data_IF_316078630126
#
_entry.id   IF_316078630126
#
_cell.length_a   1.000
_cell.length_b   1.000
_cell.length_c   1.000
_cell.angle_alpha   90.00
_cell.angle_beta   90.00
_cell.angle_gamma   90.00
#
_symmetry.space_group_name_H-M   'P 1'
#
loop_
_entity.id
_entity.type
_entity.pdbx_description
1 polymer ?
#
# COMPACT_ATOMS: atom_id res chain seq x y z
N UNK A 1 -15.52 -21.60 30.32
CA UNK A 1 -15.23 -20.69 29.24
C UNK A 1 -15.43 -21.20 28.24
N UNK A 2 -16.71 -20.68 27.90
CA UNK A 2 -17.37 -21.38 26.82
C UNK A 2 -17.70 -20.54 25.92
N UNK A 3 -17.04 -19.41 25.73
CA UNK A 3 -17.76 -18.40 24.66
C UNK A 3 -16.68 -17.03 24.15
N UNK A 4 -15.49 -17.14 23.89
CA UNK A 4 -14.51 -16.89 23.55
C UNK A 4 -14.25 -16.67 22.08
N UNK A 5 -15.40 -16.22 21.33
CA UNK A 5 -15.44 -16.14 20.09
C UNK A 5 -14.57 -15.14 19.06
N UNK A 6 -14.15 -14.09 19.77
CA UNK A 6 -13.44 -13.17 19.28
C UNK A 6 -12.13 -12.51 20.12
N UNK A 7 -10.92 -12.24 19.98
CA UNK A 7 -9.76 -11.71 20.39
C UNK A 7 -9.12 -10.98 19.51
N UNK A 8 -8.73 -9.84 20.42
CA UNK A 8 -8.28 -8.47 19.64
C UNK A 8 -7.38 -8.10 20.38
N UNK A 9 -6.29 -7.67 20.03
CA UNK A 9 -5.24 -7.08 20.36
C UNK A 9 -4.79 -6.00 19.14
N UNK A 10 -4.53 -4.60 19.89
CA UNK A 10 -4.29 -3.78 18.97
C UNK A 10 -3.44 -2.30 19.99
N UNK A 11 -2.62 -2.13 19.15
CA UNK A 11 -1.72 -0.77 19.75
C UNK A 11 -0.56 -1.97 20.93
N UNK A 12 -0.29 -2.83 20.63
CA UNK A 12 0.11 -3.52 21.91
C UNK A 12 1.76 -3.14 21.85
N UNK A 13 2.51 -2.66 22.44
CA UNK A 13 3.93 -2.53 22.74
C UNK A 13 4.05 -3.41 23.69
N UNK A 14 5.02 -4.09 23.35
CA UNK A 14 5.76 -5.42 24.57
C UNK A 14 7.35 -4.86 24.59
N UNK A 15 7.74 -4.02 25.58
CA UNK A 15 8.87 -3.30 25.50
C UNK A 15 10.46 -4.17 25.77
N UNK A 16 9.86 -5.49 26.13
CA UNK A 16 10.89 -6.44 26.22
C UNK A 16 10.84 -7.92 25.71
N UNK A 17 10.20 -7.88 23.67
CA UNK A 17 9.36 -8.60 23.25
C UNK A 17 10.70 -9.74 23.52
N UNK A 18 11.61 -10.07 23.59
CA UNK A 18 12.60 -10.82 23.59
C UNK A 18 13.01 -11.68 25.03
N UNK A 19 12.10 -11.54 26.07
CA UNK A 19 12.02 -12.40 27.31
C UNK A 19 10.57 -12.97 27.11
N UNK A 20 9.24 -12.33 26.21
CA UNK A 20 8.34 -12.60 26.25
C UNK A 20 8.61 -14.41 25.75
N UNK A 21 7.83 -15.51 26.61
CA UNK A 21 7.80 -17.05 26.25
C UNK A 21 6.62 -16.58 24.77
N UNK A 22 7.05 -17.52 24.23
CA UNK A 22 5.74 -18.21 23.09
C UNK A 22 4.37 -18.76 23.97
N UNK A 23 3.42 -17.96 23.79
CA UNK A 23 2.18 -17.77 24.28
C UNK A 23 1.39 -19.34 23.96
N UNK A 24 2.08 -20.46 24.10
CA UNK A 24 1.42 -21.49 24.21
C UNK A 24 0.67 -21.71 25.21
N UNK A 25 0.50 -21.23 26.37
CA UNK A 25 -0.22 -21.41 27.38
C UNK A 25 -1.65 -20.89 26.78
N UNK A 26 -1.71 -19.99 26.24
CA UNK A 26 -3.26 -19.59 25.38
C UNK A 26 -3.69 -20.64 24.30
N UNK A 27 -3.08 -21.71 24.02
CA UNK A 27 -3.79 -22.80 23.12
C UNK A 27 -4.92 -22.98 23.42
N UNK A 28 -5.01 -23.46 24.77
CA UNK A 28 -6.91 -23.92 24.98
C UNK A 28 -7.48 -23.19 24.66
N UNK A 29 -7.15 -21.45 24.83
CA UNK A 29 -8.23 -20.37 24.08
C UNK A 29 -8.72 -20.42 23.14
N UNK A 30 -7.23 -20.60 22.20
CA UNK A 30 -7.47 -20.23 20.47
C UNK A 30 -8.11 -20.99 19.95
N UNK A 31 -8.24 -22.01 20.49
CA UNK A 31 -8.98 -23.43 19.69
C UNK A 31 -10.61 -23.03 19.84
N UNK A 32 -11.44 -22.38 20.61
CA UNK A 32 -12.66 -22.14 20.26
C UNK A 32 -12.91 -20.90 19.55
N UNK A 33 -11.83 -20.18 19.00
CA UNK A 33 -11.77 -18.48 18.82
C UNK A 33 -12.20 -18.77 17.35
N UNK A 34 -12.80 -17.79 16.61
CA UNK A 34 -13.66 -17.64 15.14
C UNK A 34 -13.05 -16.32 15.09
N UNK A 35 -12.71 -15.26 15.30
CA UNK A 35 -12.38 -14.16 15.09
C UNK A 35 -10.95 -13.89 15.39
N UNK A 36 -9.63 -13.94 15.11
CA UNK A 36 -8.87 -13.09 15.65
C UNK A 36 -7.94 -12.00 14.97
N UNK A 37 -7.75 -10.81 16.30
CA UNK A 37 -7.13 -9.88 15.24
C UNK A 37 -6.01 -9.16 16.37
N UNK A 38 -4.49 -9.22 15.27
CA UNK A 38 -3.59 -8.55 16.23
C UNK A 38 -3.20 -7.15 15.36
N UNK A 39 -3.41 -6.19 15.39
CA UNK A 39 -3.00 -5.02 14.63
C UNK A 39 -2.29 -4.01 15.04
N UNK A 40 -1.33 -3.67 14.40
CA UNK A 40 -0.37 -2.64 15.00
C UNK A 40 0.27 -2.83 16.20
N UNK A 41 0.45 -3.92 16.27
CA UNK A 41 1.48 -4.71 17.22
C UNK A 41 3.08 -5.19 17.37
N UNK A 42 3.56 -4.26 16.19
CA UNK A 42 4.66 -5.49 15.57
C UNK A 42 5.04 -6.22 16.18
N UNK A 43 3.58 -7.71 15.43
CA UNK A 43 3.79 -8.82 15.16
C UNK A 43 4.65 -8.92 14.25
N UNK A 44 5.95 -9.65 14.22
CA UNK A 44 7.33 -10.01 13.40
C UNK A 44 7.38 -11.70 13.02
N UNK A 45 6.77 -12.51 13.87
CA UNK A 45 6.56 -13.86 13.55
C UNK A 45 5.27 -14.27 14.54
N UNK A 46 4.82 -15.26 14.31
CA UNK A 46 4.09 -16.14 15.26
C UNK A 46 4.48 -17.66 15.02
N UNK A 47 4.76 -18.38 15.28
CA UNK A 47 5.32 -20.04 14.91
C UNK A 47 3.83 -21.09 14.43
N UNK A 48 4.27 -22.04 13.03
CA UNK A 48 3.43 -22.71 12.38
C UNK A 48 2.58 -23.40 14.01
N UNK A 49 3.29 -24.05 14.96
CA UNK A 49 2.21 -24.57 15.71
C UNK A 49 1.33 -23.88 16.61
N UNK A 50 1.15 -22.25 16.41
CA UNK A 50 0.13 -21.49 16.80
C UNK A 50 -0.82 -21.79 15.57
N UNK A 51 -0.40 -21.55 14.69
CA UNK A 51 -1.67 -22.08 13.94
C UNK A 51 -2.61 -23.04 13.65
N UNK A 52 -2.01 -23.90 13.97
CA UNK A 52 -2.40 -25.37 14.31
C UNK A 52 -3.76 -25.48 15.37
N UNK A 53 -3.11 -24.27 16.44
CA UNK A 53 -4.41 -24.54 17.31
C UNK A 53 -5.54 -23.57 16.93
N UNK A 54 -5.44 -23.10 15.93
CA UNK A 54 -6.50 -22.00 15.12
C UNK A 54 -7.43 -22.02 14.34
N UNK A 55 -7.87 -23.44 13.87
CA UNK A 55 -8.02 -24.41 13.43
C UNK A 55 -9.79 -23.81 12.84
N UNK A 56 -10.56 -23.33 14.01
CA UNK A 56 -11.79 -23.18 13.58
C UNK A 56 -11.59 -21.52 13.45
N UNK A 57 -10.46 -20.29 13.36
CA UNK A 57 -10.87 -19.26 12.95
C UNK A 57 -11.50 -19.33 11.87
N UNK A 58 -12.24 -18.66 11.13
CA UNK A 58 -12.68 -18.00 10.23
C UNK A 58 -12.32 -16.43 9.49
N UNK A 59 -12.17 -15.44 10.70
CA UNK A 59 -11.31 -14.14 10.43
C UNK A 59 -10.42 -13.63 11.11
N UNK A 60 -9.36 -13.64 10.42
CA UNK A 60 -7.93 -13.08 10.77
C UNK A 60 -7.19 -11.59 10.63
N UNK A 61 -7.49 -10.80 11.44
CA UNK A 61 -6.58 -9.56 10.95
C UNK A 61 -5.03 -8.78 11.84
N UNK A 62 -3.95 -9.44 10.84
CA UNK A 62 -3.05 -9.17 11.52
C UNK A 62 -2.28 -7.78 10.42
N UNK A 63 -3.30 -7.00 10.12
CA UNK A 63 -2.72 -5.90 9.59
C UNK A 63 -2.17 -4.85 10.43
N UNK A 64 -0.97 -3.85 9.70
CA UNK A 64 -0.22 -2.92 10.34
C UNK A 64 0.86 -3.76 11.27
N UNK A 65 1.62 -4.89 10.91
CA UNK A 65 2.65 -5.30 12.05
C UNK A 65 3.91 -5.59 10.64
N UNK A 66 4.69 -6.38 11.34
CA UNK A 66 6.22 -5.93 10.45
C UNK A 66 6.20 -7.96 9.99
N UNK A 67 5.73 -8.08 9.30
CA UNK A 67 5.73 -9.92 8.88
C UNK A 67 6.74 -9.66 7.38
N UNK A 68 7.36 -10.04 7.06
CA UNK A 68 7.76 -10.32 6.09
C UNK A 68 7.58 -12.13 5.37
N UNK A 69 7.96 -12.00 4.28
CA UNK A 69 7.69 -13.10 3.30
C UNK A 69 7.89 -14.26 3.71
N UNK A 70 9.54 -14.63 4.55
CA UNK A 70 9.28 -15.84 5.29
C UNK A 70 8.82 -15.71 6.70
N UNK A 71 8.94 -15.04 7.77
CA UNK A 71 7.91 -15.20 8.70
C UNK A 71 6.32 -15.18 8.51
N UNK A 72 5.90 -15.09 6.97
CA UNK A 72 4.22 -15.32 6.98
C UNK A 72 4.39 -16.79 6.59
N UNK A 73 5.27 -16.80 5.25
CA UNK A 73 5.42 -18.81 5.00
C UNK A 73 5.41 -19.68 6.33
N UNK A 74 6.36 -19.49 7.16
CA UNK A 74 6.33 -20.20 8.47
C UNK A 74 5.02 -20.17 8.95
N UNK A 75 4.46 -19.09 9.23
CA UNK A 75 3.14 -18.92 9.89
C UNK A 75 1.93 -19.53 9.55
N UNK A 76 1.69 -19.37 8.19
CA UNK A 76 1.46 -20.15 7.08
C UNK A 76 1.45 -22.02 6.99
N UNK A 77 2.62 -22.58 7.73
CA UNK A 77 2.86 -24.00 7.58
C UNK A 77 3.64 -24.20 6.53
N UNK A 78 4.21 -22.59 5.84
CA UNK A 78 4.41 -23.41 4.63
C UNK A 78 3.52 -24.25 3.41
N UNK A 79 2.00 -23.39 3.35
CA UNK A 79 1.22 -24.26 2.92
C UNK A 79 0.57 -25.58 3.44
N UNK A 80 1.22 -26.32 4.25
CA UNK A 80 0.59 -27.12 4.55
C UNK A 80 -0.78 -27.17 5.91
N UNK A 81 -0.82 -25.96 6.29
CA UNK A 81 -1.94 -25.91 6.74
C UNK A 81 -1.86 -24.94 8.34
N UNK A 82 -3.18 -25.39 9.21
CA UNK A 82 -3.55 -24.84 10.75
C UNK A 82 -4.90 -23.81 10.38
N UNK A 83 -5.35 -22.92 9.48
CA UNK A 83 -6.12 -21.93 9.25
C UNK A 83 -7.48 -22.70 8.41
N UNK A 84 -7.68 -23.76 9.09
CA UNK A 84 -8.55 -24.72 8.14
C UNK A 84 -10.01 -24.12 8.11
N UNK A 85 -10.41 -23.36 8.86
CA UNK A 85 -11.74 -22.35 8.39
C UNK A 85 -11.70 -21.14 7.97
N UNK A 86 -10.19 -20.67 7.60
CA UNK A 86 -10.04 -19.07 7.31
C UNK A 86 -10.89 -19.08 5.82
N UNK A 87 -12.01 -17.76 6.63
CA UNK A 87 -13.02 -17.23 5.05
C UNK A 87 -12.13 -15.68 4.53
N UNK A 88 -11.35 -15.42 5.78
CA UNK A 88 -10.83 -13.79 5.35
C UNK A 88 -9.54 -13.72 6.29
N UNK A 89 -8.80 -13.66 5.65
CA UNK A 89 -7.20 -13.23 5.95
C UNK A 89 -7.35 -11.77 5.62
N UNK A 90 -6.60 -10.45 6.75
CA UNK A 90 -6.27 -9.06 6.44
C UNK A 90 -4.93 -8.92 7.00
N UNK A 91 -3.83 -9.28 5.88
CA UNK A 91 -2.27 -9.27 6.18
C UNK A 91 -1.92 -7.62 5.77
N UNK A 92 -2.59 -6.72 5.86
CA UNK A 92 -2.29 -5.46 4.59
C UNK A 92 -1.57 -4.86 5.79
N UNK A 93 -0.42 -3.62 5.47
CA UNK A 93 0.43 -2.76 5.95
C UNK A 93 1.52 -3.80 6.41
N UNK A 94 1.37 -5.08 6.09
CA UNK A 94 2.99 -5.59 6.51
C UNK A 94 4.19 -5.44 5.76
N UNK A 95 5.36 -6.20 5.76
CA UNK A 95 6.86 -6.08 5.01
C UNK A 95 6.71 -6.66 3.92
N UNK A 96 5.48 -7.93 3.32
CA UNK A 96 5.56 -8.52 2.78
C UNK A 96 6.24 -7.88 0.89
N UNK A 97 6.65 -8.93 0.13
CA UNK A 97 7.29 -8.35 -0.87
C UNK A 97 6.55 -9.33 -1.96
N UNK A 98 6.21 -10.57 -1.61
CA UNK A 98 5.81 -11.42 -2.32
C UNK A 98 4.71 -12.69 -1.56
N UNK A 99 3.90 -12.92 -2.46
CA UNK A 99 3.21 -14.49 -1.49
C UNK A 99 3.18 -15.49 -2.49
N UNK A 100 3.50 -16.33 -2.27
CA UNK A 100 3.79 -17.36 -2.65
C UNK A 100 2.11 -18.62 -2.60
N UNK A 101 1.57 -18.45 -3.81
CA UNK A 101 0.22 -19.10 -3.87
C UNK A 101 -0.03 -20.37 -3.49
N UNK A 102 1.07 -21.09 -3.17
CA UNK A 102 0.86 -22.60 -2.58
C UNK A 102 0.62 -22.36 -1.11
N UNK A 103 0.95 -21.31 0.06
CA UNK A 103 0.46 -21.14 1.06
C UNK A 103 -0.94 -21.00 1.25
N UNK A 104 -1.81 -20.72 0.06
CA UNK A 104 -3.43 -20.79 0.46
C UNK A 104 -4.22 -22.07 -0.56
N UNK A 105 -3.64 -23.00 -0.75
CA UNK A 105 -3.82 -23.63 -1.91
C UNK A 105 -5.21 -24.98 -0.75
N UNK A 106 -4.31 -25.17 0.09
CA UNK A 106 -4.96 -25.67 1.09
C UNK A 106 -6.46 -25.37 1.78
N UNK A 107 -6.26 -24.32 1.93
CA UNK A 107 -7.68 -23.34 2.25
C UNK A 107 -8.67 -23.41 1.58
N UNK A 108 -9.46 -24.36 1.16
CA UNK A 108 -10.62 -24.16 0.34
C UNK A 108 -11.76 -23.48 1.11
N UNK A 109 -11.65 -22.77 1.94
CA UNK A 109 -13.14 -21.86 2.16
C UNK A 109 -12.45 -20.69 2.30
N UNK A 110 -11.27 -20.65 1.75
CA UNK A 110 -10.85 -18.89 2.09
C UNK A 110 -11.52 -18.42 1.13
N UNK A 111 -12.00 -17.03 1.42
CA UNK A 111 -12.65 -16.20 0.56
C UNK A 111 -12.06 -14.92 -0.14
N UNK A 112 -11.91 -13.98 0.87
CA UNK A 112 -11.14 -13.17 0.92
C UNK A 112 -10.01 -12.83 1.35
N UNK A 113 -8.97 -12.31 1.08
CA UNK A 113 -7.48 -11.94 1.22
C UNK A 113 -6.92 -10.14 0.93
N UNK A 114 -7.22 -9.84 2.08
CA UNK A 114 -6.59 -8.67 2.20
C UNK A 114 -4.95 -8.38 2.30
N UNK A 115 -4.50 -8.07 1.48
CA UNK A 115 -2.99 -7.98 1.22
C UNK A 115 -2.91 -6.71 1.39
N UNK A 116 -3.32 -5.33 1.23
CA UNK A 116 -3.33 -4.38 0.63
C UNK A 116 -2.30 -3.48 1.87
N UNK A 117 -0.76 -3.85 1.49
CA UNK A 117 0.42 -2.96 2.05
C UNK A 117 -0.20 -1.75 1.05
N UNK A 118 -0.58 -0.60 2.14
CA UNK A 118 -1.06 0.47 1.40
C UNK A 118 -0.43 1.26 0.57
N UNK A 119 -0.75 1.02 -0.46
CA UNK A 119 -0.59 1.41 -1.72
C UNK A 119 -1.91 0.67 -2.66
N UNK A 120 -2.78 1.52 -3.40
CA UNK A 120 -3.44 0.61 -4.50
C UNK A 120 -4.67 0.34 -4.28
N UNK A 121 -5.68 -0.10 -2.57
CA UNK A 121 -7.14 -0.45 -2.68
C UNK A 121 -8.12 1.24 -2.89
N UNK A 122 -7.39 1.88 -2.40
CA UNK A 122 -8.09 3.09 -2.55
C UNK A 122 -7.93 3.77 -3.97
N UNK A 123 -7.10 3.07 -5.02
CA UNK A 123 -6.89 3.11 -6.33
C UNK A 123 -7.65 2.41 -7.34
N UNK A 124 -7.54 0.82 -6.76
CA UNK A 124 -8.86 0.03 -7.55
C UNK A 124 -10.39 0.67 -7.52
N UNK A 125 -10.50 0.97 -5.90
CA UNK A 125 -12.40 1.04 -5.69
C UNK A 125 -12.34 2.72 -6.00
N UNK A 126 -11.73 3.48 -6.10
CA UNK A 126 -12.05 4.74 -6.31
C UNK A 126 -11.93 4.84 -8.23
N UNK A 127 -10.93 3.87 -9.06
CA UNK A 127 -10.98 3.84 -10.08
C UNK A 127 -11.76 2.93 -10.50
N UNK A 128 -12.03 2.03 -10.33
CA UNK A 128 -13.32 1.60 -10.72
C UNK A 128 -14.73 2.17 -10.93
N UNK A 129 -14.82 3.19 -9.84
CA UNK A 129 -16.30 4.23 -9.78
C UNK A 129 -16.30 4.71 -10.73
N UNK A 130 -14.70 5.51 -11.34
CA UNK A 130 -14.97 6.59 -12.44
C UNK A 130 -14.66 6.43 -14.15
N UNK A 131 -14.56 4.73 -13.99
CA UNK A 131 -14.47 4.63 -15.84
C UNK A 131 -15.99 4.18 -16.10
N UNK A 132 -16.85 4.32 -15.48
CA UNK A 132 -17.54 3.54 -16.29
C UNK A 132 -18.13 4.19 -17.78
N UNK A 133 -17.98 5.19 -18.15
CA UNK A 133 -18.15 5.90 -19.57
C UNK A 133 -16.77 5.94 -20.62
N UNK A 134 -16.10 5.12 -20.93
CA UNK A 134 -16.03 6.15 -22.44
C UNK A 134 -14.60 6.54 -23.11
N UNK A 135 -13.72 6.02 -21.60
CA UNK A 135 -12.29 6.67 -22.49
C UNK A 135 -11.19 5.26 -22.04
N UNK A 136 -10.54 5.21 -22.70
CA UNK A 136 -9.00 4.01 -22.69
C UNK A 136 -8.54 4.23 -21.36
N UNK A 137 -8.47 2.91 -20.67
CA UNK A 137 -7.78 2.85 -19.45
C UNK A 137 -6.52 3.59 -19.33
N UNK A 138 -6.03 3.94 -18.41
CA UNK A 138 -5.16 4.59 -18.06
C UNK A 138 -4.03 3.66 -18.24
N UNK A 139 -2.67 3.61 -18.87
CA UNK A 139 -1.61 2.46 -18.67
C UNK A 139 -0.53 3.02 -17.55
N UNK A 140 -0.21 2.43 -17.11
CA UNK A 140 0.78 2.33 -15.91
C UNK A 140 2.24 2.04 -15.86
N UNK A 141 3.21 2.44 -16.19
CA UNK A 141 4.46 1.53 -15.73
C UNK A 141 5.15 1.73 -14.31
N UNK A 142 4.93 0.61 -13.49
CA UNK A 142 5.20 0.81 -12.01
C UNK A 142 6.80 0.01 -11.99
N UNK A 143 7.81 0.61 -11.30
CA UNK A 143 9.12 0.48 -11.54
C UNK A 143 9.47 -0.93 -10.21
N UNK A 144 8.34 -1.36 -9.90
CA UNK A 144 8.67 -3.11 -8.89
C UNK A 144 8.00 -3.76 -10.15
N UNK A 145 7.14 -3.83 -11.31
CA UNK A 145 6.54 -4.18 -12.17
C UNK A 145 6.64 -4.84 -13.66
N UNK A 146 7.16 -3.63 -14.08
CA UNK A 146 7.87 -3.59 -15.36
C UNK A 146 8.96 -3.33 -15.61
N UNK A 147 9.60 -3.17 -15.02
CA UNK A 147 11.25 -3.22 -14.99
C UNK A 147 12.25 -4.17 -15.11
N UNK A 148 13.28 -4.36 -16.42
CA UNK A 148 13.22 -5.34 -16.99
C UNK A 148 14.62 -6.18 -15.44
N UNK A 149 14.59 -7.60 -15.41
CA UNK A 149 15.21 -7.70 -14.35
C UNK A 149 16.81 -8.05 -15.12
N UNK A 150 17.51 -7.57 -14.35
CA UNK A 150 19.13 -7.90 -14.53
C UNK A 150 19.61 -7.06 -15.65
N UNK A 151 18.72 -5.99 -15.84
CA UNK A 151 19.25 -4.75 -16.66
C UNK A 151 19.36 -3.52 -15.31
N UNK A 152 20.03 -2.32 -15.93
CA UNK A 152 20.25 -1.50 -15.45
C UNK A 152 19.46 -0.68 -14.77
N UNK A 153 18.90 -0.18 -13.33
CA UNK A 153 18.12 0.21 -13.07
C UNK A 153 17.86 1.96 -13.14
N UNK A 154 19.03 2.78 -13.96
CA UNK A 154 18.79 4.01 -14.47
C UNK A 154 18.18 3.59 -15.67
N UNK A 155 18.81 3.22 -16.56
CA UNK A 155 18.02 2.70 -17.75
C UNK A 155 16.72 2.44 -17.94
N UNK A 156 16.48 1.42 -16.86
CA UNK A 156 15.10 1.57 -16.99
C UNK A 156 14.11 2.08 -16.55
N UNK A 157 14.36 3.13 -15.69
CA UNK A 157 13.64 4.36 -15.04
C UNK A 157 13.95 5.39 -16.17
N UNK A 158 15.17 5.79 -17.02
CA UNK A 158 14.92 6.49 -18.49
C UNK A 158 14.26 6.17 -19.58
N UNK A 159 14.22 4.38 -19.63
CA UNK A 159 12.85 4.00 -20.58
C UNK A 159 11.54 4.36 -19.80
N UNK A 160 11.28 4.31 -19.17
CA UNK A 160 9.78 4.16 -18.32
C UNK A 160 9.43 5.83 -18.45
N UNK A 161 10.37 6.98 -18.23
CA UNK A 161 10.06 8.52 -18.06
C UNK A 161 9.48 8.65 -19.49
N UNK A 162 10.52 8.42 -20.44
CA UNK A 162 10.85 8.75 -21.92
C UNK A 162 9.22 8.24 -22.71
N UNK A 163 8.64 6.58 -22.21
CA UNK A 163 7.85 6.05 -22.81
C UNK A 163 6.16 6.84 -21.96
N UNK A 164 6.61 7.49 -21.04
CA UNK A 164 5.54 7.70 -19.82
C UNK A 164 5.39 9.67 -20.54
N UNK A 165 3.71 9.90 -20.24
CA UNK A 165 3.32 11.20 -20.47
C UNK A 165 3.75 12.18 -19.13
N UNK A 166 3.25 11.05 -18.07
CA UNK A 166 3.74 12.23 -16.76
C UNK A 166 4.32 10.84 -15.94
N UNK A 167 5.54 11.49 -14.94
CA UNK A 167 6.08 10.67 -13.90
C UNK A 167 5.39 11.04 -12.49
N UNK A 168 5.14 9.93 -12.06
CA UNK A 168 4.33 10.56 -10.68
C UNK A 168 5.61 9.61 -9.60
N UNK A 169 5.83 10.78 -8.69
CA UNK A 169 6.35 10.57 -7.60
C UNK A 169 5.89 10.16 -6.07
N UNK A 170 5.75 9.48 -5.35
CA UNK A 170 5.68 9.06 -4.10
C UNK A 170 6.33 9.21 -3.16
N UNK A 171 6.04 10.61 -2.44
CA UNK A 171 7.36 10.83 -1.37
C UNK A 171 6.96 10.47 -0.20
N UNK A 172 7.82 9.66 0.09
CA UNK A 172 7.81 9.10 2.34
C UNK A 172 9.03 9.46 2.61
N UNK A 173 9.07 9.65 3.66
CA UNK A 173 10.59 9.59 4.51
C UNK A 173 11.12 8.09 4.43
N UNK A 174 11.16 7.35 3.57
CA UNK A 174 11.93 6.12 3.01
C UNK A 174 12.55 6.52 1.66
N UNK A 175 11.59 6.68 1.16
CA UNK A 175 11.81 7.51 -0.40
C UNK A 175 12.87 7.95 -0.59
N UNK A 176 12.96 8.99 -0.01
CA UNK A 176 13.57 10.26 0.59
C UNK A 176 14.99 10.33 0.68
N UNK A 177 15.33 8.92 1.78
CA UNK A 177 16.43 8.21 2.01
C UNK A 177 16.85 7.34 1.75
N UNK A 178 16.07 6.31 0.81
CA UNK A 178 17.33 5.45 -0.18
C UNK A 178 16.97 5.24 -1.49
N UNK A 179 15.99 6.25 -1.77
CA UNK A 179 15.70 6.13 -3.79
C UNK A 179 15.72 7.29 -4.35
N UNK A 180 15.15 8.73 -3.55
CA UNK A 180 15.73 10.11 -4.13
C UNK A 180 17.22 10.47 -4.64
N UNK A 181 17.93 9.54 -4.08
CA UNK A 181 19.26 9.72 -4.62
C UNK A 181 19.78 10.05 -6.33
N UNK A 182 18.82 8.41 -6.61
CA UNK A 182 19.02 8.16 -8.35
C UNK A 182 18.37 9.21 -8.98
N UNK A 183 17.44 9.83 -8.84
CA UNK A 183 16.59 10.97 -9.18
C UNK A 183 17.83 12.48 -9.21
N UNK A 184 18.28 12.55 -8.31
CA UNK A 184 18.91 13.84 -8.05
C UNK A 184 19.97 13.65 -8.88
N UNK A 185 20.81 12.86 -8.53
CA UNK A 185 21.81 12.70 -9.75
C UNK A 185 21.72 12.83 -10.96
N UNK A 186 21.21 11.75 -11.73
CA UNK A 186 21.09 11.84 -12.87
C UNK A 186 20.28 12.30 -13.89
N UNK A 187 19.23 12.31 -13.67
CA UNK A 187 17.29 12.84 -13.77
C UNK A 187 17.63 14.38 -13.92
N UNK A 188 18.75 14.98 -13.28
CA UNK A 188 18.86 16.93 -13.45
C UNK A 188 19.91 16.95 -15.22
N UNK A 189 20.07 16.02 -15.46
CA UNK A 189 20.38 16.55 -17.23
C UNK A 189 19.22 16.05 -17.78
N UNK A 190 18.14 15.76 -17.77
CA UNK A 190 16.64 15.28 -18.53
C UNK A 190 15.82 16.03 -18.29
N UNK A 191 16.31 17.32 -17.28
CA UNK A 191 15.24 18.54 -16.86
C UNK A 191 14.11 18.01 -16.27
N UNK A 192 13.54 16.81 -15.93
CA UNK A 192 12.48 16.60 -15.05
C UNK A 192 12.13 17.44 -14.21
N UNK A 193 12.73 18.12 -13.38
CA UNK A 193 12.51 18.79 -12.01
C UNK A 193 12.79 20.74 -12.15
N UNK A 194 12.77 20.70 -13.80
CA UNK A 194 12.80 22.42 -14.18
C UNK A 194 11.46 22.52 -13.71
N UNK A 195 10.76 24.50 -13.14
CA UNK A 195 10.28 24.69 -12.56
C UNK A 195 8.56 24.91 -13.50
N UNK A 196 8.99 24.44 -14.91
CA UNK A 196 7.93 24.51 -15.52
C UNK A 196 7.39 23.13 -16.19
N UNK A 197 7.78 22.11 -16.05
CA UNK A 197 7.83 20.71 -17.00
C UNK A 197 6.29 20.37 -15.88
N UNK A 198 5.37 20.26 -16.25
CA UNK A 198 4.16 19.87 -16.49
C UNK A 198 4.17 17.56 -16.18
N UNK A 199 5.12 17.39 -16.53
CA UNK A 199 5.36 15.90 -16.84
C UNK A 199 5.46 15.30 -15.72
N UNK A 200 5.69 16.22 -14.62
CA UNK A 200 6.17 15.15 -13.01
C UNK A 200 4.90 15.91 -12.46
N UNK A 201 4.59 14.87 -11.53
CA UNK A 201 3.25 14.96 -10.27
C UNK A 201 3.48 14.72 -8.92
N UNK A 202 4.04 15.28 -8.15
CA UNK A 202 4.79 14.99 -6.82
C UNK A 202 3.26 14.36 -5.72
N UNK A 203 3.62 13.17 -5.23
CA UNK A 203 2.17 12.82 -4.05
C UNK A 203 3.57 13.08 -2.85
N UNK A 204 2.63 13.47 -2.32
CA UNK A 204 3.35 13.44 -0.67
C UNK A 204 2.38 12.58 0.10
N UNK A 205 3.23 11.54 0.48
CA UNK A 205 2.27 9.75 0.87
C UNK A 205 2.24 10.46 2.66
N UNK A 206 3.08 10.59 3.20
CA UNK A 206 3.55 10.82 4.90
C UNK A 206 3.79 12.84 4.86
N UNK A 207 3.39 12.85 6.02
CA UNK A 207 4.67 14.08 6.12
C UNK A 207 5.41 13.64 6.34
N UNK A 208 6.41 14.78 5.65
CA UNK A 208 8.18 14.62 5.66
C UNK A 208 8.57 16.36 6.11
N UNK A 209 9.53 16.00 7.07
CA UNK A 209 9.92 17.23 7.93
C UNK A 209 11.25 17.83 6.69
N UNK A 210 11.32 18.79 6.26
CA UNK A 210 11.94 19.56 5.44
C UNK A 210 13.50 19.59 6.45
N UNK A 211 13.26 19.36 7.36
CA UNK A 211 14.67 19.68 8.46
C UNK A 211 15.49 18.26 7.47
N UNK A 212 14.79 17.59 8.21
CA UNK A 212 15.35 15.91 7.49
C UNK A 212 16.12 15.47 6.50
N UNK A 213 15.39 15.86 5.50
CA UNK A 213 15.87 16.05 4.00
C UNK A 213 17.73 16.55 3.79
N UNK A 214 18.07 15.51 3.59
CA UNK A 214 20.01 15.54 3.32
C UNK A 214 19.96 17.10 2.50
N UNK A 215 20.33 17.83 2.64
CA UNK A 215 21.04 18.99 2.60
C UNK A 215 21.42 19.04 0.85
N UNK A 216 22.11 17.99 0.22
CA UNK A 216 22.26 17.86 -1.37
C UNK A 216 21.25 17.44 -2.29
N UNK A 217 19.94 17.38 -1.58
CA UNK A 217 18.99 17.12 -2.13
C UNK A 217 18.04 18.75 -2.22
N UNK A 218 18.99 19.74 -2.88
CA UNK A 218 18.56 21.07 -3.67
C UNK A 218 17.43 21.30 -3.94
N UNK A 219 17.02 20.56 -4.84
CA UNK A 219 15.79 20.22 -5.72
C UNK A 219 14.34 19.83 -5.05
N UNK A 220 14.81 18.46 -4.21
CA UNK A 220 13.63 18.06 -3.50
C UNK A 220 13.23 19.15 -2.34
N UNK A 221 14.00 20.08 -1.63
CA UNK A 221 13.92 20.78 -0.67
C UNK A 221 13.33 22.22 -1.56
N UNK A 222 13.80 22.67 -2.62
CA UNK A 222 12.46 23.56 -3.43
C UNK A 222 10.96 23.15 -3.68
N UNK A 223 11.00 22.28 -4.40
CA UNK A 223 9.79 21.72 -4.14
C UNK A 223 9.09 21.25 -3.08
N UNK A 224 9.45 20.80 -1.72
CA UNK A 224 9.09 20.75 -0.62
C UNK A 224 8.38 22.22 -0.32
N UNK A 225 9.10 23.06 -0.05
CA UNK A 225 9.09 24.56 -0.01
C UNK A 225 7.50 25.21 -0.77
N UNK A 226 8.30 24.99 -2.25
CA UNK A 226 7.22 25.38 -3.14
C UNK A 226 5.43 25.22 -3.00
N UNK A 227 5.57 23.91 -2.14
CA UNK A 227 4.48 23.07 -1.83
C UNK A 227 3.67 22.84 -3.36
N UNK A 228 4.10 22.34 -4.12
CA UNK A 228 3.71 21.90 -5.45
C UNK A 228 3.78 20.39 -5.57
N UNK A 229 3.03 19.76 -4.30
CA UNK A 229 2.71 18.56 -4.70
C UNK A 229 0.98 18.03 -4.03
N UNK A 230 0.62 16.72 -4.34
CA UNK A 230 -0.57 16.76 -3.76
C UNK A 230 -0.45 15.70 -2.46
N UNK A 231 -0.71 16.17 -1.55
CA UNK A 231 -0.84 15.71 -0.07
C UNK A 231 -2.07 14.44 0.24
N UNK A 232 -1.58 13.23 0.45
CA UNK A 232 -2.20 12.14 1.18
C UNK A 232 -3.01 12.56 2.12
N UNK A 233 -4.06 12.06 2.38
CA UNK A 233 -4.71 12.66 3.37
C UNK A 233 -6.05 11.04 3.94
N UNK A 234 -5.29 10.94 5.43
CA UNK A 234 -5.84 10.06 6.00
C UNK A 234 -7.38 10.17 6.39
N UNK A 235 -8.11 11.58 6.45
CA UNK A 235 -9.22 11.64 6.49
C UNK A 235 -10.37 11.54 5.22
N UNK A 236 -11.03 10.64 5.50
CA UNK A 236 -11.64 9.87 4.31
C UNK A 236 -12.62 11.11 3.60
N UNK A 237 -13.57 12.10 4.42
CA UNK A 237 -13.67 13.08 3.31
C UNK A 237 -13.02 13.92 2.65
N UNK A 238 -11.65 13.66 2.48
CA UNK A 238 -10.25 14.59 1.76
C UNK A 238 -9.41 13.30 0.34
N UNK A 239 -9.71 12.18 0.55
CA UNK A 239 -9.56 11.25 -0.12
C UNK A 239 -10.20 11.18 -1.86
N UNK A 240 -11.81 11.89 -1.77
CA UNK A 240 -12.19 11.84 -3.03
C UNK A 240 -11.67 13.12 -3.58
N UNK A 241 -11.49 14.23 -2.92
CA UNK A 241 -10.65 15.20 -3.17
C UNK A 241 -9.31 15.27 -3.95
N UNK A 242 -8.53 14.60 -2.83
CA UNK A 242 -6.69 13.89 -3.53
C UNK A 242 -6.81 13.41 -4.92
N UNK A 243 -8.38 12.45 -5.18
CA UNK A 243 -7.81 11.76 -6.38
C UNK A 243 -8.51 12.81 -7.70
N UNK A 244 -9.65 13.68 -7.66
CA UNK A 244 -9.90 14.66 -8.56
C UNK A 244 -8.71 15.32 -8.80
N UNK A 245 -8.01 16.29 -7.85
CA UNK A 245 -6.46 16.50 -8.52
C UNK A 245 -5.70 15.93 -8.86
N UNK A 246 -5.73 14.64 -8.39
CA UNK A 246 -4.74 13.86 -9.13
C UNK A 246 -4.79 13.47 -10.36
N UNK A 247 -6.73 13.26 -10.95
CA UNK A 247 -6.42 13.08 -12.09
C UNK A 247 -6.29 13.88 -13.03
N UNK A 248 -6.94 15.24 -12.40
CA UNK A 248 -6.63 16.88 -13.21
C UNK A 248 -5.18 17.17 -13.41
N UNK A 249 -4.26 16.38 -12.52
CA UNK A 249 -2.54 16.69 -12.64
C UNK A 249 -1.53 15.49 -14.13
N UNK A 250 -3.10 14.20 -14.00
CA UNK A 250 -2.45 13.44 -15.21
C UNK A 250 -3.05 13.60 -16.38
N UNK A 251 -3.80 14.46 -16.32
CA UNK A 251 -4.48 14.60 -17.93
C UNK A 251 -3.40 15.43 -18.86
N UNK A 252 -4.01 14.58 -20.44
CA UNK A 252 -2.82 15.21 -21.48
C UNK A 252 -3.03 16.73 -21.76
N UNK A 253 -2.31 17.62 -21.93
CA UNK A 253 -2.40 18.61 -22.62
C UNK A 253 -2.95 18.67 -24.07
N UNK A 254 -4.42 18.71 -24.07
CA UNK A 254 -4.45 19.06 -26.06
C UNK A 254 -5.88 18.09 -26.27
N UNK A 255 -6.26 17.15 -24.91
CA UNK A 255 -7.62 16.94 -25.59
C UNK A 255 -8.74 18.14 -25.39
N UNK A 256 -9.34 18.36 -26.54
CA UNK A 256 -9.90 19.59 -26.71
C UNK A 256 -11.21 18.57 -26.37
N UNK A 257 -12.06 18.31 -25.32
CA UNK A 257 -13.79 18.46 -25.24
C UNK A 257 -14.41 18.85 -25.62
N UNK A 258 -14.44 18.64 -27.39
CA UNK A 258 -15.52 19.80 -28.13
C UNK A 258 -16.63 18.51 -27.93
N UNK A 259 -17.30 19.17 -27.27
CA UNK A 259 -19.04 19.12 -27.64
C UNK A 259 -19.80 17.57 -27.09
N UNK A 260 -19.90 17.24 -25.73
CA UNK A 260 -20.96 16.74 -25.15
C UNK A 260 -21.39 17.82 -24.01
N UNK A 261 -22.37 18.42 -24.16
CA UNK A 261 -22.79 19.60 -23.98
C UNK A 261 -23.60 19.29 -22.45
N UNK A 262 -23.85 19.90 -21.86
CA UNK A 262 -24.36 20.98 -20.77
C UNK A 262 -24.88 18.94 -19.40
N UNK A 263 -24.28 18.58 -18.61
CA UNK A 263 -24.60 17.89 -17.81
C UNK A 263 -24.12 17.73 -16.43
N UNK A 264 -24.00 19.39 -16.06
CA UNK A 264 -23.17 19.42 -14.65
C UNK A 264 -23.84 20.45 -14.04
N UNK A 265 -25.40 19.90 -13.35
CA UNK A 265 -25.98 20.91 -12.48
C UNK A 265 -27.09 19.55 -11.61
N UNK A 266 -27.19 19.73 -10.57
CA UNK A 266 -27.19 18.30 -9.68
C UNK A 266 -26.80 17.20 -9.16
N UNK A 267 -26.22 17.14 -8.44
CA UNK A 267 -26.54 16.17 -7.31
C UNK A 267 -25.70 17.08 -6.38
N UNK A 268 -27.01 17.35 -5.25
CA UNK A 268 -27.06 17.98 -3.92
C UNK A 268 -26.72 16.73 -2.98
N UNK A 269 -25.47 17.57 -2.18
CA UNK A 269 -25.13 16.73 -0.75
C UNK A 269 -26.91 16.94 0.13
N UNK A 270 -26.89 15.25 0.43
CA UNK A 270 -27.92 14.85 1.24
C UNK A 270 -27.45 13.39 0.72
N UNK A 271 -27.29 12.48 1.70
CA UNK A 271 -27.35 11.85 3.04
C UNK A 271 -26.26 11.48 3.68
N UNK A 272 -26.50 11.74 5.12
CA UNK A 272 -25.48 11.19 5.74
C UNK A 272 -23.92 10.61 5.97
#
# INVERSE_FOLDING_TARGET
MKHLHEIVWKNIDIPQFYRFPALLFLQPLLKEARRVSVINSKLFAYPCEFSVGLSKVQYMDISANILNDMSFSNMMCDGEGGLWSLRTINISRNYLRSINSKLFTRLDKLENIDMMKWTLVGWKHIWSQSWSRGRPPLQLCLHKRDFIPGGWILDNIMDAIEKSHKTLFVLSEHFVRSEWCKYELDYTHFRLFDQNDDTVVLILLEAIDAETIPKKFCKLRRFMNSRTYLKWSDDDNQIPRFWKNLRTAIKRPGTNDGNYGNGFEDLQLQDF
#
